data_IF_817414180322
#
_entry.id   IF_817414180322
#
_cell.length_a   1.000
_cell.length_b   1.000
_cell.length_c   1.000
_cell.angle_alpha   90.00
_cell.angle_beta   90.00
_cell.angle_gamma   90.00
#
_symmetry.space_group_name_H-M   'P 1'
#
loop_
_entity.id
_entity.type
_entity.pdbx_description
1 polymer ?
#
# COMPACT_ATOMS: atom_id res chain seq x y z
N UNK A 1 1.51 1.10 20.78
CA UNK A 1 -0.34 0.79 20.84
C UNK A 1 -0.85 0.52 19.32
N UNK A 2 -1.33 -0.85 18.87
CA UNK A 2 -2.40 -1.13 18.13
C UNK A 2 -3.41 -0.20 18.15
N UNK A 3 -3.57 1.08 17.33
CA UNK A 3 -4.32 2.54 17.67
C UNK A 3 -4.05 3.74 17.84
N UNK A 4 -2.51 3.83 17.85
CA UNK A 4 -2.33 5.03 16.67
C UNK A 4 -2.60 5.25 15.78
N UNK A 5 -3.83 6.06 15.09
CA UNK A 5 -3.99 6.63 14.22
C UNK A 5 -2.76 6.12 13.01
N UNK A 6 -2.87 5.27 12.21
CA UNK A 6 -2.38 5.56 10.56
C UNK A 6 -3.39 6.78 10.15
N UNK A 7 -2.82 7.73 10.00
CA UNK A 7 -3.75 8.45 9.30
C UNK A 7 -3.59 8.04 7.92
N UNK A 8 -4.59 7.47 7.50
CA UNK A 8 -4.95 6.18 5.97
C UNK A 8 -4.26 7.33 4.67
N UNK A 9 -4.29 8.77 5.05
CA UNK A 9 -3.76 9.87 4.01
C UNK A 9 -1.71 9.42 4.43
N UNK A 10 -1.60 8.75 4.89
CA UNK A 10 0.00 8.70 4.84
C UNK A 10 0.61 7.93 3.44
N UNK A 11 0.10 6.98 3.17
CA UNK A 11 0.60 6.18 1.84
C UNK A 11 0.10 6.95 0.76
N UNK A 12 -0.35 8.48 0.28
CA UNK A 12 -0.30 8.97 -0.76
C UNK A 12 0.41 9.12 -1.64
N UNK A 13 1.56 8.65 -1.38
CA UNK A 13 2.89 7.97 -2.14
C UNK A 13 3.07 6.82 -2.80
N UNK A 14 2.43 6.08 -2.06
CA UNK A 14 2.60 4.54 -2.15
C UNK A 14 1.45 4.52 -3.49
N UNK A 15 0.38 4.84 -3.74
CA UNK A 15 -0.88 4.98 -4.54
C UNK A 15 0.03 5.68 -6.19
N UNK A 16 0.39 7.04 -5.57
CA UNK A 16 0.84 7.83 -6.56
C UNK A 16 1.69 6.79 -7.96
N UNK A 17 3.03 6.72 -6.76
CA UNK A 17 4.10 5.28 -7.18
C UNK A 17 3.17 4.34 -7.96
N UNK A 18 2.20 3.22 -7.12
CA UNK A 18 2.38 2.68 -7.63
C UNK A 18 1.02 2.81 -9.32
N UNK A 19 0.34 3.48 -8.98
CA UNK A 19 -0.63 3.69 -10.07
C UNK A 19 0.54 4.59 -11.48
N UNK A 20 1.69 4.92 -11.25
CA UNK A 20 2.97 5.51 -12.55
C UNK A 20 3.29 4.18 -12.98
N UNK A 21 3.52 3.34 -12.09
CA UNK A 21 4.08 1.88 -12.33
C UNK A 21 3.15 0.90 -13.30
N UNK A 22 1.94 0.87 -13.04
CA UNK A 22 1.22 0.09 -13.71
C UNK A 22 0.29 0.31 -14.68
N UNK A 23 0.12 1.46 -14.56
CA UNK A 23 -0.63 2.34 -15.81
C UNK A 23 0.25 3.18 -16.95
N UNK A 24 1.35 3.17 -16.57
CA UNK A 24 2.53 3.47 -18.00
C UNK A 24 2.65 4.70 -17.90
N UNK A 25 2.36 5.57 -16.57
CA UNK A 25 3.25 7.12 -16.59
C UNK A 25 5.02 7.04 -16.18
N UNK A 26 5.48 7.95 -17.30
CA UNK A 26 7.31 7.10 -17.20
C UNK A 26 8.06 8.44 -16.65
N UNK A 27 7.42 9.57 -15.88
CA UNK A 27 8.01 10.10 -15.27
C UNK A 27 8.25 9.99 -13.80
N UNK A 28 10.12 10.48 -13.70
CA UNK A 28 10.35 9.75 -12.13
C UNK A 28 10.02 8.87 -11.67
N UNK A 29 9.85 7.52 -11.83
CA UNK A 29 9.19 6.47 -10.53
C UNK A 29 10.00 6.58 -9.23
N UNK A 30 11.48 6.74 -9.52
CA UNK A 30 12.92 6.85 -7.91
C UNK A 30 12.13 7.96 -7.23
N UNK A 31 11.56 9.13 -7.31
CA UNK A 31 11.05 10.00 -6.15
C UNK A 31 10.03 9.23 -5.76
N UNK A 32 9.29 8.97 -6.86
CA UNK A 32 7.41 8.12 -5.96
C UNK A 32 8.17 7.49 -4.65
N UNK A 33 8.54 6.41 -5.61
CA UNK A 33 9.43 4.75 -4.62
C UNK A 33 9.69 5.74 -3.70
N UNK A 34 10.76 6.32 -3.49
CA UNK A 34 11.60 6.88 -2.49
C UNK A 34 10.55 7.34 -1.20
N UNK A 35 9.57 8.36 -1.47
CA UNK A 35 8.41 8.83 -0.92
C UNK A 35 7.59 7.89 0.06
N UNK A 36 7.27 6.94 -0.56
CA UNK A 36 6.58 5.57 -0.76
C UNK A 36 7.17 4.93 0.11
N UNK A 37 8.47 4.35 0.20
CA UNK A 37 9.45 3.84 0.80
C UNK A 37 9.20 4.42 2.43
N UNK A 38 9.53 5.89 2.25
CA UNK A 38 9.65 7.07 3.41
C UNK A 38 8.59 6.49 4.40
N UNK A 39 6.87 6.64 3.48
CA UNK A 39 5.63 6.43 4.34
C UNK A 39 6.09 5.19 5.06
N UNK A 40 5.73 4.36 4.19
CA UNK A 40 5.68 2.88 4.59
C UNK A 40 6.89 2.40 5.73
N UNK A 41 7.94 2.65 5.84
CA UNK A 41 8.96 2.10 6.56
C UNK A 41 8.67 3.39 8.39
N UNK A 42 8.17 4.51 8.30
CA UNK A 42 7.45 4.96 9.61
C UNK A 42 5.72 4.06 9.97
N UNK A 43 5.40 3.04 9.33
CA UNK A 43 4.25 2.19 9.74
C UNK A 43 5.19 0.88 10.15
N UNK A 44 5.00 0.44 12.03
CA UNK A 44 5.14 -0.63 12.35
C UNK A 44 5.17 -1.60 11.67
N UNK A 45 6.49 -2.56 11.66
CA UNK A 45 6.40 -3.87 11.01
C UNK A 45 4.74 -4.79 10.85
N UNK A 46 4.32 -5.24 11.89
CA UNK A 46 2.87 -5.69 12.24
C UNK A 46 2.06 -5.15 11.52
N UNK A 47 2.05 -3.82 11.80
CA UNK A 47 0.96 -3.06 10.45
C UNK A 47 0.87 -2.84 9.37
N UNK A 48 2.58 -2.94 8.67
CA UNK A 48 2.40 -3.27 6.73
C UNK A 48 1.67 -3.25 6.36
N UNK A 49 1.09 -4.70 6.13
CA UNK A 49 0.12 -5.18 5.59
C UNK A 49 -1.11 -4.99 5.48
N UNK A 50 -1.92 -4.31 7.07
CA UNK A 50 -2.61 -3.99 7.10
C UNK A 50 -2.93 -2.58 6.71
N UNK A 51 -1.67 -1.75 6.54
CA UNK A 51 -2.17 -0.80 5.58
C UNK A 51 -2.27 -0.75 4.42
N UNK A 52 -1.35 -1.38 3.80
CA UNK A 52 -1.74 -1.77 2.27
C UNK A 52 -3.07 -2.18 1.69
N UNK A 53 -3.45 -3.43 2.56
CA UNK A 53 -4.89 -3.67 2.63
C UNK A 53 -6.37 -2.65 2.74
N UNK A 54 -6.06 -1.68 3.16
CA UNK A 54 -6.59 -0.77 3.65
C UNK A 54 -6.12 -0.06 2.09
N UNK A 55 -5.23 0.37 1.73
CA UNK A 55 -4.99 1.33 0.38
C UNK A 55 -5.41 0.36 -0.26
N UNK A 56 -5.40 -1.02 -0.45
CA UNK A 56 -6.18 -1.38 -1.74
C UNK A 56 -7.61 -1.78 -1.69
N UNK A 57 -7.95 -1.76 -0.69
CA UNK A 57 -9.82 -2.49 -0.55
C UNK A 57 -10.37 -1.13 0.59
N UNK A 58 -9.88 -0.61 0.98
CA UNK A 58 -10.44 0.46 1.91
C UNK A 58 -10.79 -0.28 3.08
N UNK A 59 -11.11 1.01 4.32
CA UNK A 59 -11.71 0.44 5.74
C UNK A 59 -13.12 1.27 5.70
N UNK A 60 -14.03 -0.26 5.68
CA UNK A 60 -15.14 0.41 6.09
C UNK A 60 -14.98 1.04 7.41
N UNK A 61 -15.68 2.56 8.04
CA UNK A 61 -15.74 3.47 9.13
C UNK A 61 -16.70 3.13 10.05
N UNK A 62 -17.11 3.08 11.14
CA UNK A 62 -17.95 2.54 12.19
C UNK A 62 -19.29 3.85 11.13
N UNK A 63 -18.91 4.65 10.80
CA UNK A 63 -20.27 5.28 10.70
C UNK A 63 -20.60 5.21 8.45
N UNK A 64 -19.90 3.98 8.03
CA UNK A 64 -20.59 3.11 6.97
C UNK A 64 -19.59 3.96 5.79
N UNK A 65 -18.68 4.63 6.31
CA UNK A 65 -17.86 5.42 5.01
C UNK A 65 -16.30 4.69 4.75
N UNK A 66 -16.34 4.32 3.56
CA UNK A 66 -14.96 3.36 2.98
C UNK A 66 -14.37 4.55 3.30
N UNK A 67 -13.16 4.51 3.75
CA UNK A 67 -11.98 5.23 4.08
C UNK A 67 -10.40 4.50 3.30
N UNK A 68 -9.64 5.49 2.92
CA UNK A 68 -8.35 4.87 2.12
C UNK A 68 -8.30 3.61 1.12
N UNK A 69 -8.93 3.61 0.56
CA UNK A 69 -9.98 2.52 -0.96
C UNK A 69 -9.23 3.83 -1.57
N UNK A 70 -7.39 3.64 -2.09
CA UNK A 70 -7.03 4.73 -3.29
C UNK A 70 -7.38 4.41 -4.28
N UNK A 71 -7.77 2.72 -4.51
CA UNK A 71 -8.04 2.14 -5.85
C UNK A 71 -9.29 2.29 -6.01
N UNK A 72 -10.20 2.85 -5.62
CA UNK A 72 -11.77 2.88 -5.60
C UNK A 72 -12.51 3.31 -7.01
N UNK A 73 -11.65 4.48 -7.42
CA UNK A 73 -11.64 5.31 -8.23
C UNK A 73 -11.01 4.94 -10.00
N UNK A 74 -10.12 3.89 -9.80
CA UNK A 74 -9.64 3.30 -10.51
C UNK A 74 -10.17 2.26 -11.39
N UNK A 75 -10.25 2.84 -13.22
CA UNK A 75 -10.98 1.81 -13.95
C UNK A 75 -10.10 1.18 -14.70
N UNK A 76 -9.26 1.58 -15.58
CA UNK A 76 -8.07 0.78 -16.39
C UNK A 76 -7.11 -0.25 -15.66
N UNK A 77 -6.62 0.16 -14.81
CA UNK A 77 -4.66 -1.10 -14.24
C UNK A 77 -5.39 -1.23 -12.72
N UNK A 78 -6.58 -1.54 -11.95
CA UNK A 78 -7.05 -1.51 -10.98
C UNK A 78 -6.33 -2.66 -10.43
N UNK A 79 -6.56 -3.98 -11.37
CA UNK A 79 -5.82 -4.95 -10.86
C UNK A 79 -4.58 -5.00 -10.91
N UNK A 80 -3.88 -4.79 -11.72
CA UNK A 80 -2.12 -4.68 -11.58
C UNK A 80 -1.86 -3.96 -10.40
N UNK A 81 -2.61 -2.35 -10.15
CA UNK A 81 -1.96 -1.62 -9.35
C UNK A 81 -2.06 -2.57 -7.71
N UNK A 82 -3.14 -3.64 -7.61
CA UNK A 82 -3.42 -4.35 -6.48
C UNK A 82 -2.48 -5.12 -6.13
N UNK A 83 -1.92 -6.27 -7.46
CA UNK A 83 -0.83 -6.83 -7.63
C UNK A 83 0.66 -6.39 -6.86
N UNK A 84 0.88 -4.99 -7.45
CA UNK A 84 2.33 -3.74 -7.13
C UNK A 84 2.12 -3.91 -5.57
N UNK A 85 1.10 -3.08 -5.17
CA UNK A 85 1.02 -3.24 -3.93
C UNK A 85 0.91 -4.12 -3.12
N UNK A 86 1.09 -5.18 -3.30
CA UNK A 86 0.90 -6.32 -2.42
C UNK A 86 2.25 -6.90 -2.35
N UNK A 87 3.13 -6.27 -3.26
CA UNK A 87 4.65 -6.70 -3.31
C UNK A 87 5.64 -5.67 -3.02
N UNK A 88 5.18 -4.29 -2.91
CA UNK A 88 5.18 -3.21 -2.29
C UNK A 88 6.93 -3.20 -1.32
N UNK A 89 6.10 -4.24 -0.64
CA UNK A 89 7.59 -4.07 0.62
C UNK A 89 8.42 -5.43 0.31
N UNK A 90 8.45 -5.68 -1.01
CA UNK A 90 9.41 -6.62 -1.15
C UNK A 90 10.90 -5.97 -1.74
N UNK A 91 12.20 -6.97 -1.83
CA UNK A 91 13.43 -6.42 -1.89
C UNK A 91 13.85 -5.24 -3.47
N UNK A 92 12.95 -6.12 -4.56
CA UNK A 92 13.17 -4.90 -6.03
C UNK A 92 12.23 -3.49 -5.36
N UNK A 93 11.49 -3.32 -4.10
CA UNK A 93 10.82 -2.25 -4.03
C UNK A 93 11.12 -1.18 -2.58
N UNK A 94 10.87 -1.47 -1.83
CA UNK A 94 10.73 -0.98 -0.48
C UNK A 94 11.67 -1.88 0.42
N UNK A 95 11.88 -3.28 0.28
CA UNK A 95 12.57 -4.30 1.10
C UNK A 95 12.92 -3.59 1.96
N UNK A 96 10.76 -3.98 3.08
CA UNK A 96 10.84 -3.88 4.34
C UNK A 96 10.17 -5.15 4.43
N UNK A 97 10.95 -5.15 6.00
CA UNK A 97 9.55 -6.68 6.95
C UNK A 97 8.69 -6.34 7.25
N UNK A 98 8.01 -7.33 7.05
CA UNK A 98 6.53 -7.24 7.48
C UNK A 98 6.18 -8.08 8.68
N UNK A 99 4.95 -8.39 8.94
CA UNK A 99 4.14 -9.87 10.48
C UNK A 99 4.44 -11.13 9.57
N UNK A 100 5.24 -11.11 8.51
CA UNK A 100 5.09 -12.87 7.91
C UNK A 100 6.82 -13.04 7.81
N UNK A 101 7.55 -11.95 8.39
CA UNK A 101 8.96 -12.00 8.41
C UNK A 101 9.77 -12.62 7.09
N UNK A 102 10.08 -12.65 6.47
CA UNK A 102 11.08 -13.15 5.30
C UNK A 102 10.21 -13.25 3.69
N UNK A 103 8.58 -12.79 4.36
CA UNK A 103 7.94 -12.63 3.08
C UNK A 103 7.81 -10.80 2.27
N UNK A 104 8.52 -11.14 1.87
CA UNK A 104 8.47 -9.71 0.67
C UNK A 104 7.29 -9.07 -0.04
N UNK A 105 5.88 -9.86 0.91
CA UNK A 105 4.75 -9.64 0.13
C UNK A 105 3.77 -9.81 1.11
N UNK A 106 2.72 -8.69 1.00
CA UNK A 106 1.93 -8.67 1.63
C UNK A 106 0.33 -9.60 1.09
N UNK A 107 -0.26 -10.77 1.16
CA UNK A 107 -1.00 -11.49 0.59
C UNK A 107 -2.48 -10.75 0.80
N UNK A 108 -2.98 -10.88 -0.71
CA UNK A 108 -3.88 -9.80 -0.40
C UNK A 108 -5.16 -10.65 -0.48
N UNK A 109 -5.05 -12.00 0.08
CA UNK A 109 -5.96 -13.20 0.94
C UNK A 109 -5.88 -13.20 2.14
N UNK A 110 -6.22 -12.75 3.20
CA UNK A 110 -6.00 -13.79 4.41
C UNK A 110 -6.67 -14.88 4.14
N UNK A 111 -5.96 -16.29 4.27
CA UNK A 111 -6.68 -17.04 4.08
C UNK A 111 -7.38 -17.62 6.11
N UNK A 112 -8.62 -17.13 6.23
CA UNK A 112 -9.20 -17.60 7.36
C UNK A 112 -9.59 -18.92 7.85
#
# INVERSE_FOLDING_TARGET
VPGREITYDSLNACRGYAVRQTCGYYLSAERQKRRCCDELSKVPELCRCEVLHVLMDGRVTKEGVVKGSLLQDMSGCKKLTREFIAGIVGREECNLETVFGRYHYCPTQYRS
#
